data_IF_849217933754
#
_entry.id   IF_849217933754
#
_cell.length_a   1.000
_cell.length_b   1.000
_cell.length_c   1.000
_cell.angle_alpha   90.00
_cell.angle_beta   90.00
_cell.angle_gamma   90.00
#
_symmetry.space_group_name_H-M   'P 1'
#
loop_
_entity.id
_entity.type
_entity.pdbx_description
1 polymer ?
#
# COMPACT_ATOMS: atom_id res chain seq x y z
N UNK A 1 8.34 -17.45 8.00
CA UNK A 1 8.79 -16.51 6.84
C UNK A 1 7.69 -16.52 6.18
N UNK A 2 7.24 -17.48 5.73
CA UNK A 2 5.86 -17.64 4.69
C UNK A 2 4.91 -17.02 4.97
N UNK A 3 4.69 -17.17 6.42
CA UNK A 3 3.05 -16.75 7.09
C UNK A 3 3.35 -15.31 7.19
N UNK A 4 4.39 -14.53 7.16
CA UNK A 4 4.70 -13.12 7.46
C UNK A 4 4.67 -12.63 5.99
N UNK A 5 5.11 -13.11 4.86
CA UNK A 5 5.09 -12.46 3.18
C UNK A 5 2.90 -12.46 3.10
N UNK A 6 2.73 -14.15 3.37
CA UNK A 6 1.27 -13.90 3.07
C UNK A 6 0.43 -13.03 3.66
N UNK A 7 0.84 -12.39 5.47
CA UNK A 7 -0.34 -11.99 6.16
C UNK A 7 0.37 -10.43 5.15
N UNK A 8 1.44 -10.13 5.25
CA UNK A 8 1.99 -9.12 4.21
C UNK A 8 0.81 -9.06 2.96
N UNK A 9 1.61 -9.95 2.02
CA UNK A 9 0.01 -9.69 0.81
C UNK A 9 -1.22 -9.55 0.90
N UNK A 10 -1.71 -10.56 1.42
CA UNK A 10 -3.15 -10.71 1.73
C UNK A 10 -3.83 -9.21 2.56
N UNK A 11 -2.70 -8.56 3.16
CA UNK A 11 -3.38 -7.25 3.95
C UNK A 11 -2.85 -5.98 2.85
N UNK A 12 -1.94 -6.04 1.96
CA UNK A 12 -1.90 -5.29 1.06
C UNK A 12 -3.23 -5.41 -0.34
N UNK A 13 -2.92 -6.24 -0.55
CA UNK A 13 -4.36 -6.41 -1.46
C UNK A 13 -5.35 -5.87 -1.27
N UNK A 14 -6.10 -6.82 0.20
CA UNK A 14 -7.14 -6.09 0.95
C UNK A 14 -7.44 -4.78 1.24
N UNK A 15 -6.01 -4.17 1.45
CA UNK A 15 -5.68 -2.48 1.53
C UNK A 15 -6.20 -1.70 0.33
N UNK A 16 -5.62 -2.34 -1.06
CA UNK A 16 -6.21 -1.72 -2.47
C UNK A 16 -7.25 -1.81 -2.71
N UNK A 17 -8.39 -3.01 -2.16
CA UNK A 17 -9.21 -3.02 -2.19
C UNK A 17 -10.29 -2.19 -1.64
N UNK A 18 -10.12 -1.91 -0.31
CA UNK A 18 -10.10 -0.88 0.77
C UNK A 18 -10.19 0.10 0.07
N UNK A 19 -9.41 0.69 -0.48
CA UNK A 19 -8.53 2.02 -1.14
C UNK A 19 -9.77 2.31 -1.98
N UNK A 20 -10.12 1.28 -3.19
CA UNK A 20 -10.97 1.54 -4.49
C UNK A 20 -12.44 1.70 -3.74
N UNK A 21 -12.86 0.78 -2.65
CA UNK A 21 -14.17 0.71 -2.37
C UNK A 21 -14.19 2.56 -1.89
N UNK A 22 -13.35 2.83 -0.99
CA UNK A 22 -13.65 4.40 -0.43
C UNK A 22 -13.59 5.09 -1.62
N UNK A 23 -12.66 5.29 -1.98
CA UNK A 23 -12.41 6.25 -3.98
C UNK A 23 -13.60 6.18 -4.24
N UNK A 24 -14.49 4.87 -4.41
CA UNK A 24 -15.68 5.16 -5.12
C UNK A 24 -17.26 5.65 -4.55
N UNK A 25 -16.75 5.55 -3.04
CA UNK A 25 -18.02 6.14 -2.20
C UNK A 25 -17.88 7.34 -2.17
N UNK A 26 -16.78 8.17 -1.67
CA UNK A 26 -16.14 9.09 -1.05
C UNK A 26 -16.29 10.43 -2.92
N UNK A 27 -16.28 9.54 -3.69
CA UNK A 27 -16.24 10.59 -4.81
C UNK A 27 -15.24 12.08 -4.91
N UNK A 28 -14.22 11.70 -4.15
CA UNK A 28 -13.23 12.97 -3.78
C UNK A 28 -12.08 12.54 -4.46
N UNK A 29 -11.19 13.62 -5.36
CA UNK A 29 -10.18 13.14 -6.14
C UNK A 29 -8.83 13.87 -5.09
N UNK A 30 -9.22 14.50 -4.20
CA UNK A 30 -8.05 14.95 -2.99
C UNK A 30 -7.78 13.66 -2.20
N UNK A 31 -8.78 13.04 -1.56
CA UNK A 31 -8.98 11.55 -0.41
C UNK A 31 -8.36 10.74 -1.14
N UNK A 32 -7.89 10.62 -2.80
CA UNK A 32 -7.30 9.51 -3.09
C UNK A 32 -6.05 8.86 -2.83
N UNK A 33 -6.08 8.06 -1.62
CA UNK A 33 -4.74 7.20 -1.34
C UNK A 33 -3.98 6.66 -2.82
N UNK A 34 -2.66 6.88 -2.81
CA UNK A 34 -1.70 6.33 -4.31
C UNK A 34 -1.29 5.47 -3.30
N UNK A 35 -1.15 3.96 -4.15
CA UNK A 35 -0.11 2.93 -3.65
C UNK A 35 1.07 3.49 -4.76
N UNK A 36 2.25 2.68 -3.73
CA UNK A 36 3.63 2.88 -4.58
C UNK A 36 4.04 1.93 -5.51
N UNK A 37 3.05 0.88 -5.44
CA UNK A 37 3.41 -0.34 -6.54
C UNK A 37 2.50 -0.47 -7.92
N UNK A 38 2.70 -1.20 -8.85
CA UNK A 38 2.22 -1.25 -9.68
C UNK A 38 1.38 -2.70 -9.52
N UNK A 39 1.75 -3.36 -8.74
CA UNK A 39 0.79 -4.44 -8.42
C UNK A 39 -0.65 -3.79 -7.81
N UNK A 40 -1.89 -4.08 -7.64
CA UNK A 40 -2.60 -4.15 -6.54
C UNK A 40 -2.34 -4.48 -5.49
N UNK A 41 -1.44 -4.02 -4.37
CA UNK A 41 -0.79 -3.95 -3.58
C UNK A 41 -0.74 -2.38 -2.64
N UNK A 42 -1.18 -2.30 -1.49
CA UNK A 42 -1.21 -1.21 -0.97
C UNK A 42 -0.65 -1.55 0.42
N UNK A 43 1.13 -1.33 0.60
CA UNK A 43 2.13 -2.11 1.28
C UNK A 43 2.08 -1.36 2.75
N UNK A 44 1.42 -0.33 2.96
CA UNK A 44 0.78 -0.34 4.11
C UNK A 44 0.11 -0.43 5.06
N UNK A 45 -0.90 -1.41 4.34
CA UNK A 45 -1.40 -2.08 5.33
C UNK A 45 -1.16 -3.12 5.65
N UNK A 46 -0.41 -3.90 4.71
CA UNK A 46 0.58 -4.84 5.42
C UNK A 46 1.68 -4.75 6.22
N UNK A 47 2.01 -4.11 6.08
CA UNK A 47 2.73 -3.64 7.26
C UNK A 47 2.46 -2.79 8.26
N UNK A 48 1.49 -2.07 8.28
CA UNK A 48 0.44 -2.20 9.49
C UNK A 48 0.20 -3.61 10.33
N UNK A 49 -0.78 -4.35 9.30
CA UNK A 49 -1.00 -5.49 10.24
C UNK A 49 0.06 -7.02 10.71
N UNK A 50 1.34 -6.63 10.26
CA UNK A 50 2.55 -7.08 10.34
C UNK A 50 3.06 -6.77 11.64
N UNK A 51 3.16 -5.44 11.89
CA UNK A 51 3.31 -4.89 13.45
C UNK A 51 2.26 -4.98 14.36
N UNK A 52 1.27 -4.97 14.14
CA UNK A 52 -0.14 -5.26 15.13
C UNK A 52 0.34 -6.74 15.67
N UNK A 53 0.66 -7.72 14.57
CA UNK A 53 0.71 -9.16 14.61
C UNK A 53 2.19 -9.24 15.55
N UNK A 54 3.21 -8.24 15.39
CA UNK A 54 4.28 -8.57 16.71
C UNK A 54 4.18 -8.25 17.31
N UNK A 55 3.12 -7.52 18.09
CA UNK A 55 2.66 -7.30 19.80
C UNK A 55 2.59 -7.89 20.33
N UNK A 56 2.71 -8.15 21.32
CA UNK A 56 2.26 -8.96 22.54
C UNK A 56 0.86 -9.46 22.64
N UNK A 57 0.44 -11.29 22.60
CA UNK A 57 -0.57 -11.07 22.70
C UNK A 57 -1.43 -10.79 23.81
N UNK A 58 -0.85 -9.87 24.40
CA UNK A 58 -1.80 -8.93 25.95
C UNK A 58 -2.27 -8.01 25.00
N UNK A 59 -1.54 -7.85 24.24
CA UNK A 59 -1.71 -6.08 23.80
C UNK A 59 -2.74 -6.62 22.21
N UNK A 60 -2.82 -7.58 21.62
CA UNK A 60 -3.51 -8.13 20.32
C UNK A 60 -5.15 -8.32 21.25
N UNK A 61 -5.64 -8.70 21.85
CA UNK A 61 -6.78 -9.17 22.13
C UNK A 61 -7.83 -8.36 22.82
N UNK A 62 -9.26 -7.68 22.83
CA UNK A 62 -9.90 -6.91 23.64
C UNK A 62 -10.07 -5.43 23.13
N UNK A 63 -10.14 -4.66 24.26
CA UNK A 63 -9.68 -3.45 24.42
C UNK A 63 -8.27 -2.93 24.08
N UNK A 64 -6.96 -3.51 24.77
CA UNK A 64 -6.11 -2.90 24.01
C UNK A 64 -5.40 -3.29 22.11
N UNK A 65 -6.42 -4.24 21.87
CA UNK A 65 -5.91 -4.26 20.35
C UNK A 65 -6.58 -3.37 19.87
N UNK A 66 -7.73 -2.13 20.47
CA UNK A 66 -8.25 -1.08 19.70
C UNK A 66 -7.05 -0.24 20.02
N UNK A 67 -6.67 0.04 21.28
CA UNK A 67 -5.81 1.28 21.46
C UNK A 67 -4.13 0.99 21.13
N UNK A 68 -3.32 0.38 21.83
CA UNK A 68 -2.30 -0.33 21.44
C UNK A 68 -1.96 -0.58 19.82
N UNK A 69 -2.69 -1.48 18.74
CA UNK A 69 -2.55 -1.59 17.69
C UNK A 69 -3.03 -0.63 16.83
N UNK A 70 -4.17 0.06 16.78
CA UNK A 70 -4.39 1.52 16.46
C UNK A 70 -3.37 2.53 16.57
N UNK A 71 -2.59 2.58 17.63
CA UNK A 71 -1.54 3.35 17.52
C UNK A 71 -0.36 3.00 16.68
N UNK A 72 0.00 1.53 17.05
CA UNK A 72 1.17 0.76 15.98
C UNK A 72 0.44 0.85 14.47
N UNK A 73 -0.55 0.55 14.04
CA UNK A 73 -1.04 1.28 12.67
C UNK A 73 -1.05 2.42 12.71
N UNK A 74 -1.21 3.36 13.14
CA UNK A 74 -1.04 4.99 12.64
C UNK A 74 0.29 5.14 12.55
N UNK A 75 1.11 4.27 13.41
CA UNK A 75 2.87 5.13 13.37
C UNK A 75 3.11 4.55 12.64
N UNK A 76 2.72 2.81 11.79
CA UNK A 76 3.44 2.52 10.36
C UNK A 76 2.62 3.68 9.11
N UNK A 77 1.36 3.84 9.69
CA UNK A 77 1.20 5.43 8.47
C UNK A 77 1.86 6.40 8.40
N UNK A 78 1.96 6.69 9.31
CA UNK A 78 3.43 8.18 9.58
C UNK A 78 4.28 7.78 8.84
N UNK A 79 4.95 6.78 10.08
CA UNK A 79 6.90 6.31 9.36
C UNK A 79 6.62 6.15 7.81
N UNK A 80 5.36 5.37 6.77
CA UNK A 80 5.75 5.30 5.59
C UNK A 80 5.43 6.56 5.00
N UNK A 81 4.44 7.34 5.29
CA UNK A 81 4.67 8.60 4.23
C UNK A 81 5.31 9.50 4.79
N UNK A 82 5.69 9.23 5.71
CA UNK A 82 7.46 9.90 6.19
C UNK A 82 8.32 9.70 5.22
N UNK A 83 8.59 8.46 5.41
CA UNK A 83 9.66 7.97 4.33
C UNK A 83 9.46 7.73 2.75
N UNK A 84 8.10 8.22 1.95
CA UNK A 84 7.84 8.67 0.91
C UNK A 84 8.08 9.94 0.66
N UNK A 85 7.98 10.91 1.28
CA UNK A 85 8.07 12.23 1.51
C UNK A 85 9.70 12.83 1.08
N UNK A 86 10.59 11.97 1.95
CA UNK A 86 11.98 12.19 3.01
C UNK A 86 13.00 11.49 1.29
N UNK A 87 12.23 10.28 0.74
CA UNK A 87 13.18 9.33 0.15
C UNK A 87 12.83 9.58 -1.39
N UNK A 88 11.67 9.93 -2.00
CA UNK A 88 10.73 9.82 -3.15
C UNK A 88 10.33 10.84 -3.32
N UNK A 89 10.36 11.85 -2.53
CA UNK A 89 9.75 13.53 -2.75
C UNK A 89 8.17 13.32 -3.52
N UNK A 90 7.38 12.22 -2.72
CA UNK A 90 6.35 11.81 -2.91
C UNK A 90 5.14 11.78 -2.13
N UNK A 91 4.14 12.27 -1.93
CA UNK A 91 2.65 11.99 -0.99
C UNK A 91 2.01 11.42 -1.24
N UNK A 92 1.59 10.15 -0.26
CA UNK A 92 0.94 9.03 -0.99
C UNK A 92 -0.54 9.66 -0.54
N UNK A 93 -0.89 10.26 0.19
CA UNK A 93 -2.17 11.24 0.58
C UNK A 93 -1.76 12.18 1.38
N UNK A 94 -3.15 13.28 1.88
CA UNK A 94 -2.94 14.57 2.37
C UNK A 94 -3.87 14.81 3.50
N UNK A 95 -3.56 14.72 4.78
CA UNK A 95 -4.86 15.08 5.41
C UNK A 95 -4.81 16.42 6.39
N UNK A 96 -4.49 17.52 5.67
CA UNK A 96 -4.18 18.86 5.66
C UNK A 96 -5.79 19.51 5.47
N UNK A 97 -6.04 20.03 6.80
CA UNK A 97 -7.60 20.37 6.89
C UNK A 97 -8.47 19.34 7.65
N UNK A 98 -8.23 18.08 8.17
CA UNK A 98 -8.93 16.91 8.45
C UNK A 98 -8.86 16.98 10.11
N UNK A 99 -9.58 17.11 11.13
CA UNK A 99 -9.66 17.39 12.34
C UNK A 99 -8.23 16.53 12.76
N UNK A 100 -7.18 17.08 14.16
CA UNK A 100 -6.97 16.08 14.80
C UNK A 100 -5.54 15.16 13.55
N UNK A 101 -5.60 15.94 12.54
CA UNK A 101 -4.25 15.97 11.80
C UNK A 101 -2.91 16.56 12.47
N UNK A 102 -2.23 15.35 12.10
CA UNK A 102 -1.01 15.51 12.52
C UNK A 102 0.55 15.87 11.43
N UNK A 103 0.94 16.94 10.92
CA UNK A 103 2.14 16.82 9.84
C UNK A 103 0.98 16.62 8.61
N UNK A 104 -0.16 16.55 8.21
CA UNK A 104 -0.98 16.17 7.14
C UNK A 104 -1.12 14.53 7.07
N UNK A 105 0.20 13.64 7.67
CA UNK A 105 0.02 12.52 7.43
C UNK A 105 -0.60 11.52 7.85
N UNK A 106 -1.01 11.52 9.37
CA UNK A 106 -1.94 11.02 10.02
C UNK A 106 -2.87 11.71 10.71
N UNK A 107 -4.59 11.36 11.13
CA UNK A 107 -5.35 11.74 11.37
C UNK A 107 -6.44 11.39 12.54
N UNK A 108 -6.96 11.93 13.73
CA UNK A 108 -7.52 11.27 14.47
C UNK A 108 -8.80 10.63 13.80
N UNK A 109 -9.95 10.67 12.87
CA UNK A 109 -10.61 9.88 12.48
C UNK A 109 -10.07 8.70 11.72
N UNK A 110 -8.93 8.49 11.12
CA UNK A 110 -8.50 7.43 10.61
C UNK A 110 -7.98 6.83 11.80
N UNK A 111 -7.19 7.33 12.52
CA UNK A 111 -6.61 6.76 13.64
C UNK A 111 -7.51 5.93 14.23
N UNK A 112 -8.87 6.32 14.76
CA UNK A 112 -10.13 5.78 15.64
C UNK A 112 -10.34 4.41 14.45
N UNK A 113 -10.21 4.49 13.10
CA UNK A 113 -10.81 4.19 12.17
C UNK A 113 -9.83 2.70 12.13
N UNK A 114 -8.81 3.32 12.53
CA UNK A 114 -7.83 1.33 12.34
C UNK A 114 -8.46 0.83 13.59
N UNK A 115 -8.14 1.89 14.67
CA UNK A 115 -8.75 0.70 16.02
C UNK A 115 -9.53 -0.22 15.94
N UNK A 116 -10.87 0.27 15.52
CA UNK A 116 -12.43 -0.59 14.88
C UNK A 116 -11.61 -1.46 13.85
N UNK A 117 -11.05 -2.02 13.11
CA UNK A 117 -10.80 -2.26 11.66
C UNK A 117 -9.72 -3.45 12.15
N UNK A 118 -9.09 -3.24 13.19
CA UNK A 118 -8.00 -4.11 13.44
C UNK A 118 -8.78 -5.51 13.75
N UNK A 119 -10.36 -5.26 14.47
CA UNK A 119 -11.02 -6.71 15.07
C UNK A 119 -11.38 -7.76 13.98
N UNK A 120 -12.23 -6.82 13.12
CA UNK A 120 -12.39 -8.38 11.59
C UNK A 120 -10.79 -8.56 11.15
N UNK A 121 -9.81 -7.45 11.07
CA UNK A 121 -8.71 -8.09 10.64
C UNK A 121 -7.82 -9.07 11.56
N UNK A 122 -7.87 -9.00 12.75
CA UNK A 122 -7.13 -10.27 13.48
C UNK A 122 -7.97 -11.15 13.50
N UNK A 123 -9.15 -11.09 14.24
CA UNK A 123 -10.23 -12.44 14.09
C UNK A 123 -10.81 -12.89 13.11
N UNK A 124 -11.02 -12.65 12.31
CA UNK A 124 -11.95 -12.68 10.83
C UNK A 124 -10.93 -13.15 9.78
N UNK A 125 -10.08 -12.10 9.30
CA UNK A 125 -9.21 -12.24 7.70
C UNK A 125 -7.84 -13.26 8.38
N UNK A 126 -7.10 -12.86 9.51
CA UNK A 126 -6.31 -13.33 9.66
C UNK A 126 -5.78 -14.96 10.08
N UNK A 127 -6.64 -15.51 10.58
CA UNK A 127 -7.15 -16.77 10.49
C UNK A 127 -7.00 -17.74 9.15
N UNK A 128 -7.98 -17.74 8.57
CA UNK A 128 -7.67 -18.25 6.99
C UNK A 128 -6.65 -17.77 6.13
N UNK A 129 -5.90 -16.28 6.02
CA UNK A 129 -4.50 -16.33 5.78
C UNK A 129 -3.41 -17.12 6.11
N UNK A 130 -3.57 -17.49 7.13
CA UNK A 130 -2.40 -18.77 7.90
C UNK A 130 -2.90 -19.77 7.36
N UNK A 131 -4.22 -20.28 7.85
CA UNK A 131 -4.15 -21.43 7.28
C UNK A 131 -4.17 -21.64 5.57
N UNK A 132 -4.13 -20.54 4.63
CA UNK A 132 -3.92 -20.90 3.52
C UNK A 132 -2.43 -20.79 3.26
N UNK A 133 -1.75 -19.75 3.89
CA UNK A 133 -0.21 -20.54 4.08
C UNK A 133 0.34 -20.99 4.32
N UNK A 134 -0.26 -22.00 5.14
CA UNK A 134 -0.03 -23.95 5.08
C UNK A 134 -0.16 -24.48 4.04
N UNK A 135 -0.85 -24.55 3.45
CA UNK A 135 -0.93 -25.46 2.20
C UNK A 135 -0.96 -24.91 0.92
N UNK A 136 -0.25 -23.58 0.74
CA UNK A 136 0.51 -23.38 -0.61
C UNK A 136 1.80 -23.79 -0.68
N UNK A 137 2.06 -24.64 -1.88
CA UNK A 137 3.84 -24.97 -2.16
C UNK A 137 4.70 -23.54 -1.94
N UNK A 138 5.31 -23.60 -1.35
CA UNK A 138 6.51 -23.12 -0.90
C UNK A 138 7.59 -22.21 -2.50
N UNK A 139 7.28 -23.38 -3.37
CA UNK A 139 7.19 -22.57 -4.86
C UNK A 139 6.71 -21.20 -5.44
N UNK A 140 5.58 -21.56 -4.71
CA UNK A 140 4.33 -20.13 -4.83
C UNK A 140 4.97 -19.07 -4.51
N UNK A 141 5.56 -19.55 -3.29
CA UNK A 141 5.60 -17.79 -2.16
C UNK A 141 7.03 -17.34 -2.43
N UNK A 142 7.65 -18.15 -3.33
CA UNK A 142 9.01 -17.59 -3.85
C UNK A 142 8.91 -17.46 -5.27
N UNK A 143 7.76 -16.99 -6.13
CA UNK A 143 7.74 -16.80 -7.38
C UNK A 143 6.94 -15.21 -6.61
N UNK A 144 6.01 -15.31 -6.37
CA UNK A 144 5.23 -14.44 -5.62
C UNK A 144 6.53 -13.28 -5.13
N UNK A 145 7.18 -13.88 -4.34
CA UNK A 145 8.08 -12.99 -4.05
C UNK A 145 8.67 -12.38 -4.85
N UNK A 146 9.28 -12.89 -5.82
CA UNK A 146 10.03 -12.60 -7.13
C UNK A 146 9.21 -11.50 -7.42
N UNK A 147 7.90 -11.24 -7.76
CA UNK A 147 7.37 -10.71 -8.58
C UNK A 147 7.28 -9.28 -8.06
N UNK A 148 6.67 -9.73 -6.55
CA UNK A 148 6.70 -8.29 -5.87
C UNK A 148 8.06 -7.54 -5.67
N UNK A 149 9.39 -8.29 -5.59
CA UNK A 149 10.74 -7.73 -5.41
C UNK A 149 10.91 -6.66 -7.02
N UNK A 150 10.63 -7.55 -7.85
CA UNK A 150 10.64 -6.71 -9.13
C UNK A 150 9.68 -5.43 -9.00
N UNK A 151 8.53 -5.54 -9.23
CA UNK A 151 8.01 -3.98 -8.81
C UNK A 151 8.03 -3.74 -8.25
N UNK A 152 8.67 -4.29 -6.80
CA UNK A 152 8.61 -2.66 -5.96
C UNK A 152 10.11 -1.94 -6.28
N UNK A 153 11.04 -2.81 -6.74
CA UNK A 153 12.58 -2.19 -7.43
C UNK A 153 12.09 -1.18 -8.68
N UNK A 154 11.31 -1.63 -9.59
CA UNK A 154 10.92 -0.71 -10.71
C UNK A 154 10.24 0.50 -10.45
N UNK A 155 8.73 0.07 -9.54
CA UNK A 155 8.02 1.46 -8.95
C UNK A 155 9.15 2.27 -8.20
N UNK A 156 10.02 1.93 -7.27
CA UNK A 156 10.98 2.93 -6.42
C UNK A 156 11.86 3.15 -7.29
N UNK A 157 12.31 2.98 -7.91
CA UNK A 157 13.29 3.45 -9.29
C UNK A 157 12.49 4.48 -9.66
N UNK A 158 11.40 4.10 -10.13
CA UNK A 158 10.78 5.56 -11.23
C UNK A 158 10.38 6.44 -10.28
N UNK A 159 9.62 6.30 -9.28
CA UNK A 159 9.26 6.87 -8.34
C UNK A 159 10.86 8.19 -7.78
N UNK A 160 11.71 7.20 -7.33
CA UNK A 160 13.06 8.83 -7.59
C UNK A 160 13.83 9.46 -8.51
N UNK A 161 13.34 8.76 -9.78
CA UNK A 161 13.66 9.54 -11.01
C UNK A 161 12.68 10.85 -10.91
N UNK A 162 11.60 10.39 -11.22
CA UNK A 162 10.20 10.88 -11.58
C UNK A 162 9.32 11.89 -10.55
N UNK A 163 9.55 11.48 -9.18
CA UNK A 163 8.93 12.00 -8.25
C UNK A 163 7.10 11.77 -8.51
N UNK A 164 6.80 11.37 -9.32
CA UNK A 164 5.30 11.74 -9.95
C UNK A 164 4.71 9.97 -9.66
N UNK A 165 4.00 10.11 -8.97
CA UNK A 165 3.10 8.67 -8.47
C UNK A 165 1.91 8.51 -9.82
N UNK A 166 1.56 9.71 -10.35
CA UNK A 166 0.25 9.74 -11.64
C UNK A 166 1.12 8.96 -12.28
N UNK A 167 2.42 9.43 -13.00
CA UNK A 167 3.15 9.05 -13.65
C UNK A 167 3.27 7.85 -13.87
N UNK A 168 3.36 7.11 -13.10
CA UNK A 168 3.56 5.83 -12.37
C UNK A 168 2.30 4.78 -12.70
N UNK A 169 1.43 5.28 -12.48
CA UNK A 169 0.10 4.86 -12.98
C UNK A 169 0.08 4.46 -14.69
N UNK A 170 0.09 5.84 -14.97
CA UNK A 170 -0.19 5.88 -16.28
C UNK A 170 0.48 4.64 -17.46
N UNK A 171 1.36 4.29 -16.58
CA UNK A 171 2.33 3.34 -17.36
C UNK A 171 1.68 1.58 -17.44
N UNK A 172 0.58 1.67 -16.41
CA UNK A 172 -0.19 0.34 -16.55
C UNK A 172 -1.49 0.85 -17.39
N UNK A 173 -2.17 2.00 -16.64
CA UNK A 173 -3.73 2.44 -17.22
C UNK A 173 -3.32 3.42 -18.28
N UNK A 174 -3.47 3.14 -19.84
CA UNK A 174 -3.42 4.17 -20.71
C UNK A 174 -4.48 4.72 -19.93
N UNK A 175 -4.73 5.96 -19.72
CA UNK A 175 -6.16 6.68 -19.19
C UNK A 175 -6.56 7.28 -20.99
N UNK A 176 -7.30 6.56 -21.43
CA UNK A 176 -8.07 7.30 -22.91
C UNK A 176 -8.01 8.74 -22.92
N UNK A 177 -7.48 8.99 -23.48
CA UNK A 177 -7.00 10.78 -24.04
C UNK A 177 -7.99 11.48 -24.29
N UNK A 178 -8.97 11.59 -23.36
CA UNK A 178 -10.43 12.40 -23.78
C UNK A 178 -10.64 13.37 -22.32
N UNK A 179 -9.49 13.89 -21.48
CA UNK A 179 -9.85 14.77 -20.58
C UNK A 179 -8.51 15.59 -20.72
N UNK A 180 -8.50 16.63 -21.82
CA UNK A 180 -7.57 17.51 -22.30
C UNK A 180 -6.53 17.96 -20.39
N UNK A 181 -5.22 18.18 -20.93
CA UNK A 181 -4.54 18.83 -19.89
C UNK A 181 -3.82 18.07 -18.49
N UNK A 182 -3.08 17.05 -19.13
CA UNK A 182 -1.90 16.62 -18.08
C UNK A 182 -0.85 16.90 -18.95
N UNK A 183 0.03 18.03 -18.83
CA UNK A 183 1.41 18.51 -18.44
C UNK A 183 2.41 17.32 -18.43
N UNK A 184 2.21 16.82 -19.46
CA UNK A 184 3.48 15.67 -19.85
C UNK A 184 5.16 16.39 -19.09
N UNK A 185 5.27 16.46 -18.17
CA UNK A 185 6.75 16.37 -17.77
C UNK A 185 7.41 15.39 -18.58
N UNK A 186 7.92 14.94 -19.67
CA UNK A 186 8.29 14.09 -20.59
C UNK A 186 9.55 13.25 -20.05
N UNK A 187 8.80 12.14 -19.15
CA UNK A 187 9.50 10.71 -19.10
C UNK A 187 10.53 10.46 -19.99
N UNK A 188 11.95 10.11 -19.85
CA UNK A 188 12.82 10.43 -20.93
C UNK A 188 12.46 8.80 -21.68
N UNK A 189 12.66 8.73 -22.92
CA UNK A 189 12.29 7.87 -23.90
C UNK A 189 13.03 6.33 -23.55
N UNK A 190 13.98 6.41 -23.04
CA UNK A 190 14.91 5.33 -22.76
C UNK A 190 14.45 4.78 -21.64
N UNK A 191 13.85 5.21 -20.60
CA UNK A 191 13.15 4.79 -19.51
C UNK A 191 11.99 3.46 -19.72
N UNK A 192 11.41 4.41 -20.61
CA UNK A 192 9.67 3.66 -21.02
C UNK A 192 10.70 2.34 -21.73
N UNK A 193 11.28 2.23 -22.86
CA UNK A 193 11.84 1.15 -23.13
C UNK A 193 12.50 0.00 -22.33
N UNK A 194 13.79 0.43 -21.35
CA UNK A 194 14.16 -0.72 -20.58
C UNK A 194 13.02 -1.45 -19.85
N UNK A 195 11.88 -0.70 -19.15
CA UNK A 195 10.55 -1.26 -18.47
C UNK A 195 9.66 -1.85 -19.25
N UNK A 196 9.09 -1.44 -20.42
CA UNK A 196 8.44 -2.02 -21.40
C UNK A 196 8.95 -3.69 -21.75
N UNK A 197 10.61 -3.75 -22.00
CA UNK A 197 11.12 -5.14 -22.16
C UNK A 197 11.17 -5.57 -21.08
N UNK A 198 11.41 -5.05 -19.98
CA UNK A 198 11.14 -6.03 -18.13
C UNK A 198 10.23 -6.69 -18.08
N UNK A 199 9.27 -6.06 -18.35
CA UNK A 199 7.93 -6.28 -17.81
C UNK A 199 7.09 -6.87 -18.93
N UNK A 200 7.58 -6.80 -19.97
CA UNK A 200 7.00 -7.83 -21.33
C UNK A 200 7.69 -9.07 -21.12
N UNK A 201 8.66 -9.38 -20.68
CA UNK A 201 9.77 -10.68 -20.32
C UNK A 201 8.98 -11.39 -19.43
N UNK A 202 8.39 -10.73 -18.13
CA UNK A 202 7.92 -11.28 -16.93
C UNK A 202 6.44 -11.80 -16.83
N UNK A 203 6.06 -11.47 -18.31
CA UNK A 203 4.37 -11.96 -18.70
C UNK A 203 4.06 -12.66 -19.44
N UNK A 204 5.56 -13.05 -20.27
CA UNK A 204 5.23 -14.30 -21.48
C UNK A 204 5.52 -15.70 -20.53
#
# INVERSE_FOLDING_TARGET
>A
MAEFLWIFWSFSLLGWVLERLFAAVTRSPRRRRRCLLLLPLCPVYGLGMAAVLALPPSLRSGWPLYLWGGLTATSVEYIYHWWGETFLGVSFWDYTGVFGNFRGRVCLPFSLAWGLLLFPAVYLVTPPVLALADRVPVGVTWWLLLAFTADAVCSLRFLAVTHDLEALRAVIWPVSADTGQITARKVPDRFILSQAIFCGILLQ
#
